data_IF_346274564691
#
_entry.id   IF_346274564691
#
_cell.length_a   1.000
_cell.length_b   1.000
_cell.length_c   1.000
_cell.angle_alpha   90.00
_cell.angle_beta   90.00
_cell.angle_gamma   90.00
#
_symmetry.space_group_name_H-M   'P 1'
#
loop_
_entity.id
_entity.type
_entity.pdbx_description
1 polymer ?
#
# COMPACT_ATOMS: atom_id res chain seq x y z
N UNK A 1 -22.60 -53.32 25.90
CA UNK A 1 -21.95 -51.85 25.93
C UNK A 1 -21.32 -50.80 25.52
N UNK A 2 -20.81 -50.03 24.11
CA UNK A 2 -20.02 -49.16 24.59
C UNK A 2 -18.61 -49.26 25.02
N UNK A 3 -17.98 -49.42 24.25
CA UNK A 3 -16.32 -49.47 24.05
C UNK A 3 -16.09 -48.13 23.66
N UNK A 4 -15.74 -47.09 24.53
CA UNK A 4 -15.18 -45.69 24.60
C UNK A 4 -13.98 -45.21 23.53
N UNK A 5 -13.86 -45.51 22.42
CA UNK A 5 -12.44 -44.91 21.61
C UNK A 5 -11.89 -43.66 21.94
N UNK A 6 -11.23 -43.80 22.31
CA UNK A 6 -10.23 -41.88 22.60
C UNK A 6 -9.13 -41.83 21.66
N UNK A 7 -9.35 -42.11 20.22
CA UNK A 7 -8.62 -41.81 19.98
C UNK A 7 -8.57 -40.63 18.55
N UNK A 8 -9.55 -39.94 18.91
CA UNK A 8 -10.34 -39.04 17.69
C UNK A 8 -10.11 -37.61 18.16
N UNK A 9 -9.33 -37.15 19.00
CA UNK A 9 -9.06 -35.75 19.55
C UNK A 9 -7.87 -35.01 19.36
N UNK A 10 -7.04 -36.03 18.54
CA UNK A 10 -5.45 -35.69 18.22
C UNK A 10 -5.12 -35.21 17.33
N UNK A 11 -5.98 -35.29 16.05
CA UNK A 11 -5.45 -35.02 14.70
C UNK A 11 -6.44 -33.70 14.12
N UNK A 12 -7.20 -32.70 15.15
CA UNK A 12 -7.69 -31.98 14.74
C UNK A 12 -6.62 -30.23 15.15
N UNK A 13 -5.81 -31.02 16.03
CA UNK A 13 -4.99 -29.66 16.12
C UNK A 13 -3.89 -29.26 15.57
N UNK A 14 -3.79 -30.19 14.10
CA UNK A 14 -2.91 -29.87 12.88
C UNK A 14 -3.37 -29.39 12.08
N UNK A 15 -4.49 -28.97 11.80
CA UNK A 15 -5.07 -28.33 10.89
C UNK A 15 -4.95 -26.71 10.91
N UNK A 16 -5.08 -25.90 11.69
CA UNK A 16 -5.13 -24.36 11.99
C UNK A 16 -3.80 -23.91 12.51
N UNK A 17 -2.85 -24.59 11.53
CA UNK A 17 -1.48 -24.05 11.99
C UNK A 17 -0.84 -23.51 10.28
N UNK A 18 -1.94 -24.18 9.26
CA UNK A 18 -1.65 -23.78 7.84
C UNK A 18 -2.64 -22.94 7.21
N UNK A 19 -3.93 -22.78 7.88
CA UNK A 19 -4.55 -21.83 7.12
C UNK A 19 -4.12 -20.13 7.30
N UNK A 20 -3.42 -19.80 8.26
CA UNK A 20 -2.90 -18.23 8.65
C UNK A 20 -2.07 -17.93 7.36
N UNK A 21 -1.40 -18.82 6.46
CA UNK A 21 -0.49 -17.94 5.54
C UNK A 21 -1.23 -17.79 4.68
N UNK A 22 -2.42 -17.56 4.07
CA UNK A 22 -3.09 -17.60 3.02
C UNK A 22 -3.65 -16.31 3.02
N UNK A 23 -4.60 -15.95 4.46
CA UNK A 23 -5.29 -14.63 4.72
C UNK A 23 -4.28 -13.18 5.01
N UNK A 24 -3.01 -13.70 5.23
CA UNK A 24 -2.17 -12.37 5.11
C UNK A 24 -0.98 -12.45 3.94
N UNK A 25 -1.34 -13.17 2.57
CA UNK A 25 -0.95 -12.87 1.52
C UNK A 25 -1.81 -11.79 0.95
N UNK A 26 -3.44 -12.24 1.09
CA UNK A 26 -4.34 -11.32 0.68
C UNK A 26 -4.57 -9.43 1.51
N UNK A 27 -4.27 -9.55 3.03
CA UNK A 27 -4.30 -8.12 3.33
C UNK A 27 -3.13 -7.59 2.33
N UNK A 28 -2.00 -7.65 2.48
CA UNK A 28 -0.98 -6.40 1.58
C UNK A 28 -1.79 -6.23 0.68
N UNK A 29 -1.86 -7.09 -0.32
CA UNK A 29 -2.43 -6.51 -1.72
C UNK A 29 -3.70 -5.93 -1.19
N UNK A 30 -5.20 -6.06 -0.91
CA UNK A 30 -5.91 -5.35 -0.32
C UNK A 30 -5.39 -4.08 -0.06
N UNK A 31 -4.01 -3.95 0.98
CA UNK A 31 -3.46 -2.69 1.50
C UNK A 31 -3.45 -1.79 0.19
N UNK A 32 -2.50 -2.58 -0.56
CA UNK A 32 -1.93 -1.57 -1.92
C UNK A 32 -3.02 -1.37 -3.05
N UNK A 33 -3.82 -2.35 -2.56
CA UNK A 33 -5.12 -1.63 -3.47
C UNK A 33 -5.98 -0.54 -3.13
N UNK A 34 -5.92 -0.09 -2.04
CA UNK A 34 -6.74 0.78 -0.72
C UNK A 34 -5.97 1.70 -0.69
N UNK A 35 -4.84 1.64 -1.01
CA UNK A 35 -3.97 2.81 -1.25
C UNK A 35 -3.99 3.73 -2.73
N UNK A 36 -4.78 3.37 -3.82
CA UNK A 36 -5.23 3.63 -4.79
C UNK A 36 -6.32 4.83 -5.07
N UNK A 37 -7.50 4.39 -4.08
CA UNK A 37 -8.12 5.49 -3.19
C UNK A 37 -7.76 6.82 -2.76
N UNK A 38 -6.60 6.74 -1.95
CA UNK A 38 -5.92 7.59 -1.14
C UNK A 38 -5.17 8.43 -2.05
N UNK A 39 -4.57 7.70 -3.30
CA UNK A 39 -3.76 8.58 -4.22
C UNK A 39 -4.89 9.52 -5.21
N UNK A 40 -5.60 9.17 -5.23
CA UNK A 40 -6.70 9.58 -6.42
C UNK A 40 -7.65 10.91 -5.55
N UNK A 41 -7.48 11.04 -4.43
CA UNK A 41 -7.79 11.92 -3.31
C UNK A 41 -6.92 13.33 -3.11
N UNK A 42 -5.70 12.22 -3.12
CA UNK A 42 -4.46 13.14 -2.92
C UNK A 42 -4.21 14.39 -4.76
N UNK A 43 -4.09 13.50 -5.39
CA UNK A 43 -4.32 13.98 -6.93
C UNK A 43 -5.19 15.17 -7.34
N UNK A 44 -6.90 14.73 -6.97
CA UNK A 44 -7.75 15.62 -6.54
C UNK A 44 -7.43 16.72 -6.24
N UNK A 45 -7.14 16.72 -5.00
CA UNK A 45 -6.43 17.98 -4.46
C UNK A 45 -5.64 18.88 -4.63
N UNK A 46 -4.29 17.93 -5.27
CA UNK A 46 -3.26 18.99 -5.69
C UNK A 46 -3.20 19.56 -6.90
N UNK A 47 -4.24 18.51 -7.82
CA UNK A 47 -4.90 19.49 -9.22
C UNK A 47 -5.19 20.66 -8.73
N UNK A 48 -5.85 21.72 -7.20
CA UNK A 48 -6.48 22.61 -7.18
C UNK A 48 -5.26 23.85 -6.75
N UNK A 49 -4.80 23.32 -6.28
CA UNK A 49 -3.33 23.69 -5.65
C UNK A 49 -2.32 24.32 -7.17
N UNK A 50 -1.61 25.60 -6.88
CA UNK A 50 -1.03 26.21 -7.94
C UNK A 50 0.42 26.07 -7.49
N UNK A 51 0.95 25.43 -5.97
CA UNK A 51 2.15 25.28 -5.74
C UNK A 51 2.88 24.06 -6.60
N UNK A 52 4.24 24.24 -6.90
CA UNK A 52 5.25 23.02 -7.28
C UNK A 52 5.19 21.99 -6.65
N UNK A 53 5.53 22.47 -5.44
CA UNK A 53 5.76 21.58 -4.33
C UNK A 53 4.06 20.30 -4.32
N UNK A 54 3.18 20.63 -4.40
CA UNK A 54 2.22 19.41 -4.88
C UNK A 54 1.98 18.67 -5.65
N UNK A 55 2.86 19.12 -6.91
CA UNK A 55 2.84 18.37 -8.07
C UNK A 55 4.17 17.26 -7.60
N UNK A 56 5.34 17.59 -6.97
CA UNK A 56 6.37 17.24 -6.68
C UNK A 56 5.77 15.88 -5.09
N UNK A 57 5.20 16.34 -4.37
CA UNK A 57 4.40 15.44 -3.78
C UNK A 57 3.93 14.21 -4.25
N UNK A 58 3.43 14.96 -4.92
CA UNK A 58 2.50 13.70 -5.61
C UNK A 58 3.21 12.71 -6.34
N UNK A 59 4.29 13.19 -7.05
CA UNK A 59 4.85 12.42 -8.29
C UNK A 59 6.08 11.37 -7.18
N UNK A 60 6.22 12.02 -5.74
CA UNK A 60 7.13 10.81 -4.82
C UNK A 60 6.01 9.71 -4.39
N UNK A 61 4.84 9.97 -3.87
CA UNK A 61 3.54 8.95 -3.68
C UNK A 61 3.38 8.01 -4.83
N UNK A 62 3.81 8.39 -6.24
CA UNK A 62 3.94 7.35 -7.41
C UNK A 62 4.86 6.93 -7.20
N UNK A 63 5.85 6.89 -6.86
CA UNK A 63 7.28 6.11 -6.78
C UNK A 63 7.27 5.06 -5.73
N UNK A 64 6.29 5.39 -4.54
CA UNK A 64 6.28 5.15 -2.84
C UNK A 64 5.29 3.58 -3.82
N UNK A 65 4.13 4.26 -4.50
CA UNK A 65 2.97 3.47 -4.88
C UNK A 65 3.56 2.58 -5.78
N UNK A 66 4.46 2.81 -6.77
CA UNK A 66 5.11 1.74 -7.64
C UNK A 66 6.47 1.00 -7.24
N UNK A 67 6.98 1.25 -6.56
CA UNK A 67 7.66 0.49 -5.60
C UNK A 67 7.14 -0.79 -4.61
N UNK A 68 5.65 -0.19 -3.68
CA UNK A 68 5.11 -1.47 -3.22
C UNK A 68 4.00 -2.41 -3.90
N UNK A 69 4.30 -2.30 -5.35
CA UNK A 69 3.33 -3.09 -6.92
C UNK A 69 4.81 -4.28 -7.09
N UNK A 70 5.80 -3.51 -7.55
CA UNK A 70 7.13 -4.35 -7.72
C UNK A 70 7.86 -5.18 -6.78
N UNK A 71 7.63 -4.53 -5.60
CA UNK A 71 8.29 -5.39 -4.31
C UNK A 71 7.05 -6.46 -3.90
N UNK A 72 5.62 -6.62 -4.24
CA UNK A 72 4.84 -7.40 -4.32
C UNK A 72 5.29 -8.65 -3.69
N UNK A 73 5.61 -9.35 -5.31
CA UNK A 73 6.37 -11.14 -5.21
C UNK A 73 7.79 -11.01 -4.70
N UNK A 74 8.54 -9.97 -4.50
CA UNK A 74 9.64 -10.70 -4.13
C UNK A 74 10.29 -9.95 -3.20
N UNK A 75 9.80 -8.97 -2.30
CA UNK A 75 10.07 -8.89 -0.80
C UNK A 75 8.60 -7.81 -0.31
N UNK A 76 8.51 -8.64 -0.10
CA UNK A 76 6.48 -8.68 1.37
C UNK A 76 6.85 -7.19 2.13
N UNK A 77 8.44 -7.06 2.76
CA UNK A 77 8.49 -5.94 3.90
C UNK A 77 8.62 -4.68 2.49
N UNK A 78 9.68 -4.46 1.89
CA UNK A 78 9.96 -3.40 1.24
C UNK A 78 8.38 -3.04 0.87
N UNK A 79 7.70 -3.96 0.46
CA UNK A 79 6.50 -3.64 -0.38
C UNK A 79 5.26 -2.88 0.60
N UNK A 80 5.03 -3.57 1.64
CA UNK A 80 4.89 -3.02 3.03
C UNK A 80 4.93 -1.80 2.99
N UNK A 81 6.02 -1.70 3.30
CA UNK A 81 7.07 -0.40 4.07
C UNK A 81 6.62 0.73 2.81
N UNK A 82 6.79 0.73 1.94
CA UNK A 82 6.52 1.52 0.75
C UNK A 82 4.87 1.85 0.95
N UNK A 83 4.14 0.92 0.76
CA UNK A 83 2.71 1.19 0.75
C UNK A 83 2.08 1.84 2.24
N UNK A 84 3.07 1.45 3.08
CA UNK A 84 2.58 2.22 4.42
C UNK A 84 3.08 3.50 4.48
N UNK A 85 4.18 3.90 4.08
CA UNK A 85 4.95 5.65 3.88
C UNK A 85 3.89 6.26 2.88
N UNK A 86 3.57 5.59 1.83
CA UNK A 86 2.74 6.29 0.87
C UNK A 86 1.62 6.74 1.41
N UNK A 87 1.01 5.47 2.36
CA UNK A 87 -0.23 5.69 2.89
C UNK A 87 -0.21 6.89 3.93
N UNK A 88 0.70 7.27 4.99
CA UNK A 88 1.19 8.07 5.74
C UNK A 88 1.10 9.45 5.06
N UNK A 89 1.81 9.77 3.76
CA UNK A 89 2.20 10.95 3.00
C UNK A 89 0.98 10.95 2.74
N UNK A 90 0.13 10.53 1.86
CA UNK A 90 -0.97 10.65 1.34
C UNK A 90 -1.91 11.20 2.57
N UNK A 91 -1.96 10.94 4.04
CA UNK A 91 -2.85 11.33 4.94
C UNK A 91 -2.34 12.98 5.05
N UNK A 92 -0.92 12.65 5.24
CA UNK A 92 -0.49 14.34 5.69
C UNK A 92 -0.76 14.99 4.64
N UNK A 93 -0.68 14.35 3.52
CA UNK A 93 -1.12 15.86 2.22
C UNK A 93 -2.81 16.30 2.88
N UNK A 94 -3.23 15.30 2.35
CA UNK A 94 -4.83 15.43 2.95
C UNK A 94 -5.42 16.32 3.75
N UNK A 95 -4.77 16.15 5.10
CA UNK A 95 -5.07 16.91 6.29
C UNK A 95 -4.65 18.17 6.04
N UNK A 96 -4.02 18.86 5.34
CA UNK A 96 -3.49 20.13 4.71
C UNK A 96 -4.16 21.02 4.04
N UNK A 97 -4.58 20.02 2.72
CA UNK A 97 -5.12 20.64 1.65
C UNK A 97 -6.23 19.83 1.60
N UNK A 98 -7.42 19.16 2.13
CA UNK A 98 -8.01 18.93 2.24
C UNK A 98 -9.47 19.10 3.09
N UNK A 99 -10.80 19.82 2.97
CA UNK A 99 -11.75 19.79 4.04
C UNK A 99 -12.45 18.61 4.45
N UNK A 100 -12.12 17.59 4.16
CA UNK A 100 -12.76 15.88 4.47
C UNK A 100 -12.02 15.35 5.47
N UNK A 101 -12.40 14.39 6.10
CA UNK A 101 -11.57 13.75 6.86
C UNK A 101 -11.02 12.82 5.98
N UNK A 102 -9.85 12.95 6.71
CA UNK A 102 -8.46 11.48 6.52
C UNK A 102 -8.80 10.39 7.07
N UNK A 103 -9.24 9.69 7.94
CA UNK A 103 -9.52 8.63 8.92
C UNK A 103 -9.60 7.26 7.95
N UNK A 104 -10.64 7.64 7.25
CA UNK A 104 -10.45 5.76 6.31
C UNK A 104 -9.11 5.93 5.50
N UNK A 105 -8.12 6.92 5.24
CA UNK A 105 -6.67 6.74 5.03
C UNK A 105 -5.76 6.48 5.66
N UNK A 106 -6.05 6.46 7.55
CA UNK A 106 -5.14 6.20 8.29
C UNK A 106 -4.80 4.50 8.25
N UNK A 107 -3.34 4.55 8.55
CA UNK A 107 -3.35 2.98 8.42
C UNK A 107 -3.74 2.68 10.46
N UNK A 108 -4.59 1.62 10.36
CA UNK A 108 -5.29 1.19 11.37
C UNK A 108 -4.20 0.37 11.98
N UNK A 109 -4.43 0.43 13.35
CA UNK A 109 -3.40 -0.97 14.28
C UNK A 109 -4.11 -2.01 13.34
N UNK A 110 -5.00 -2.68 13.15
CA UNK A 110 -5.34 -4.18 13.13
C UNK A 110 -4.09 -3.98 11.52
N UNK A 111 -3.84 -3.26 10.59
CA UNK A 111 -2.97 -3.16 9.36
C UNK A 111 -1.35 -3.27 9.85
N UNK A 112 -1.31 -2.36 11.13
CA UNK A 112 0.04 -2.62 11.28
C UNK A 112 0.07 -3.74 12.42
N UNK A 113 -0.79 -4.32 13.16
CA UNK A 113 -0.51 -6.23 13.52
C UNK A 113 -0.29 -7.25 12.81
N UNK A 114 -0.81 -7.07 11.54
CA UNK A 114 -0.93 -7.80 10.79
C UNK A 114 0.33 -8.26 9.82
N UNK A 115 0.49 -6.73 9.02
CA UNK A 115 1.47 -6.53 8.67
C UNK A 115 3.29 -6.23 8.53
N UNK A 116 2.80 -6.26 9.92
CA UNK A 116 4.26 -6.01 11.03
C UNK A 116 4.75 -4.62 10.71
N UNK A 117 5.76 -4.26 11.10
CA UNK A 117 6.59 -2.59 11.30
C UNK A 117 6.87 -2.06 10.00
N UNK A 118 6.59 -1.24 9.61
CA UNK A 118 7.03 -0.37 8.52
C UNK A 118 8.50 -0.41 8.89
N UNK A 119 9.27 -0.01 7.87
CA UNK A 119 10.54 0.01 7.73
C UNK A 119 11.52 0.96 7.05
N UNK A 120 12.34 1.45 7.48
CA UNK A 120 12.54 3.37 6.98
C UNK A 120 13.14 2.74 5.11
N UNK A 121 12.75 3.50 4.72
CA UNK A 121 12.94 2.94 3.12
C UNK A 121 14.32 4.41 2.81
N UNK A 122 14.83 3.69 2.46
CA UNK A 122 16.52 4.41 2.20
C UNK A 122 16.47 4.64 0.62
N UNK A 123 16.62 6.29 0.25
CA UNK A 123 16.77 6.26 -1.12
C UNK A 123 15.60 5.69 -2.30
N UNK A 124 14.49 5.97 -1.60
CA UNK A 124 13.76 5.59 -2.68
C UNK A 124 13.61 5.87 -4.29
N UNK A 125 14.05 6.07 -4.80
CA UNK A 125 14.72 6.38 -6.10
C UNK A 125 15.54 5.34 -6.25
N UNK A 126 16.39 4.49 -5.43
CA UNK A 126 17.20 3.18 -5.71
C UNK A 126 16.53 2.28 -6.02
N UNK A 127 15.18 2.06 -6.10
CA UNK A 127 14.45 0.65 -6.20
C UNK A 127 13.19 0.81 -7.80
N UNK A 128 13.83 1.81 -8.31
CA UNK A 128 13.44 2.09 -9.77
C UNK A 128 14.70 2.29 -10.67
N UNK A 129 13.91 1.88 -11.75
CA UNK A 129 15.11 1.95 -13.62
C UNK A 129 14.93 3.70 -13.59
N UNK A 130 15.85 4.24 -14.37
CA UNK A 130 15.61 5.06 -14.50
C UNK A 130 14.84 5.92 -15.75
N UNK A 131 14.45 4.55 -16.46
CA UNK A 131 13.16 5.13 -16.98
C UNK A 131 11.93 5.03 -16.64
N UNK A 132 11.54 4.20 -15.75
CA UNK A 132 10.41 4.34 -14.29
C UNK A 132 10.63 5.46 -13.81
N UNK A 133 11.76 6.19 -13.14
CA UNK A 133 12.31 7.45 -12.93
C UNK A 133 11.56 8.77 -13.95
N UNK A 134 12.33 8.87 -15.56
CA UNK A 134 11.97 9.87 -16.06
C UNK A 134 10.15 9.57 -16.10
N UNK A 135 9.95 8.27 -16.66
CA UNK A 135 8.26 7.96 -16.87
C UNK A 135 7.78 9.06 -15.89
N UNK A 136 7.98 8.92 -14.36
CA UNK A 136 7.19 9.74 -13.00
C UNK A 136 7.33 11.04 -13.14
N UNK A 137 8.49 11.50 -13.53
CA UNK A 137 9.01 13.04 -13.75
C UNK A 137 8.22 13.93 -14.74
N UNK A 138 8.04 13.05 -15.82
CA UNK A 138 7.31 13.36 -17.20
C UNK A 138 5.76 13.85 -17.07
N UNK A 139 5.42 13.31 -15.94
CA UNK A 139 4.15 13.10 -15.77
C UNK A 139 3.38 14.45 -15.31
N UNK A 140 2.50 14.65 -16.36
CA UNK A 140 1.43 16.24 -16.01
C UNK A 140 0.59 15.55 -15.03
N UNK A 141 1.14 16.40 -13.61
CA UNK A 141 0.07 15.91 -12.36
C UNK A 141 -1.31 16.62 -12.70
N UNK A 142 -1.85 17.25 -13.83
CA UNK A 142 -2.80 18.06 -13.99
C UNK A 142 -3.54 16.81 -14.78
N UNK A 143 -3.33 16.03 -15.60
CA UNK A 143 -4.24 15.07 -16.69
C UNK A 143 -3.98 13.69 -15.66
N UNK A 144 -5.40 13.48 -15.13
CA UNK A 144 -5.86 12.07 -14.46
C UNK A 144 -5.39 10.89 -15.22
N UNK A 145 -5.59 10.91 -16.53
CA UNK A 145 -5.65 9.81 -17.44
C UNK A 145 -4.08 9.26 -17.06
N UNK A 146 -3.22 9.69 -17.20
CA UNK A 146 -1.83 9.43 -17.14
C UNK A 146 -1.25 8.82 -15.94
N UNK A 147 -2.30 8.83 -14.88
CA UNK A 147 -2.18 7.71 -13.47
C UNK A 147 -3.00 6.70 -13.80
N UNK A 148 -3.52 6.51 -14.32
CA UNK A 148 -4.28 5.15 -14.19
C UNK A 148 -3.22 3.69 -14.55
N UNK A 149 -1.98 3.62 -15.20
CA UNK A 149 -1.15 2.70 -14.99
C UNK A 149 -0.62 2.90 -13.27
N UNK A 150 -0.32 3.59 -12.71
CA UNK A 150 -0.05 3.88 -11.32
C UNK A 150 -0.77 3.40 -10.26
N UNK A 151 -2.24 3.22 -10.62
CA UNK A 151 -3.22 2.91 -10.10
C UNK A 151 -3.75 1.63 -9.87
N UNK A 152 -3.05 0.50 -10.84
CA UNK A 152 -3.23 -0.28 -10.98
C UNK A 152 -3.27 -1.03 -9.50
N UNK A 153 -4.52 -1.76 -9.38
CA UNK A 153 -4.02 -2.70 -8.03
C UNK A 153 -3.32 -3.83 -8.91
N UNK A 154 -2.90 -4.61 -7.14
CA UNK A 154 -2.25 -5.81 -7.76
C UNK A 154 -3.43 -6.50 -8.46
N UNK A 155 -3.04 -7.73 -9.27
CA UNK A 155 -4.54 -8.78 -9.36
C UNK A 155 -4.09 -10.14 -9.10
#
# INVERSE_FOLDING_TARGET
MKIFSKTALASLLFLTFFTSKSQDVDLLKAFINKNSVALRSVQKNSMKLTDAKAAENFKDLLKLQLISIKSYNTNKELSYSSAAEMREKSVEFLSKNSAGSTDYYKVTEEEKAKLGAKKTIQAANSYLSDAELKSIEAIDTKDPSLFNKYTIAIQ
#
